data_IF_496334312827
#
_entry.id   IF_496334312827
#
_cell.length_a   1.000
_cell.length_b   1.000
_cell.length_c   1.000
_cell.angle_alpha   90.00
_cell.angle_beta   90.00
_cell.angle_gamma   90.00
#
_symmetry.space_group_name_H-M   'P 1'
#
loop_
_entity.id
_entity.type
_entity.pdbx_description
1 polymer ?
#
# COMPACT_ATOMS: atom_id res chain seq x y z
N UNK A 1 -4.47 19.33 8.99
CA UNK A 1 -3.30 18.41 8.96
C UNK A 1 -3.30 17.06 9.39
N UNK A 2 -4.27 15.91 8.98
CA UNK A 2 -4.90 15.14 9.80
C UNK A 2 -4.94 13.50 9.33
N UNK A 3 -3.62 13.48 8.71
CA UNK A 3 -3.69 12.17 8.48
C UNK A 3 -2.40 10.93 8.75
N UNK A 4 -1.67 11.81 9.52
CA UNK A 4 -0.52 11.57 10.33
C UNK A 4 0.04 10.00 9.62
N UNK A 5 0.48 9.88 8.62
CA UNK A 5 1.15 9.11 7.73
C UNK A 5 2.63 8.79 8.30
N UNK A 6 3.44 7.38 8.16
CA UNK A 6 4.27 7.06 8.50
C UNK A 6 5.38 6.50 7.65
N UNK A 7 6.54 6.91 7.57
CA UNK A 7 7.25 6.07 5.89
C UNK A 7 8.47 6.14 6.95
N UNK A 8 8.83 4.41 6.82
CA UNK A 8 10.10 3.83 7.28
C UNK A 8 11.12 3.86 6.52
N UNK A 9 12.41 4.55 6.35
CA UNK A 9 13.31 5.43 5.86
C UNK A 9 14.55 4.34 5.87
N UNK A 10 14.55 3.41 5.07
CA UNK A 10 16.19 2.15 5.45
C UNK A 10 17.18 2.26 4.29
N UNK A 11 18.18 3.05 4.85
CA UNK A 11 19.51 2.32 4.36
C UNK A 11 19.97 1.22 3.75
N UNK A 12 19.65 0.84 2.42
CA UNK A 12 20.51 -0.91 2.90
C UNK A 12 21.19 -1.09 2.02
N UNK A 13 22.19 -0.13 1.28
CA UNK A 13 23.13 -0.19 0.44
C UNK A 13 23.85 0.91 0.10
N UNK A 14 24.94 1.35 0.36
CA UNK A 14 25.74 2.32 -0.75
C UNK A 14 26.21 1.70 -2.06
N UNK A 15 25.97 2.36 -2.76
CA UNK A 15 26.90 2.44 -4.45
C UNK A 15 27.46 2.85 -4.95
N UNK A 16 28.84 2.81 -5.17
CA UNK A 16 29.24 3.71 -6.81
C UNK A 16 27.87 4.34 -7.38
N UNK A 17 28.46 5.72 -7.78
CA UNK A 17 27.26 6.25 -8.75
C UNK A 17 27.70 5.89 -10.12
N UNK A 18 26.82 5.36 -10.95
CA UNK A 18 26.48 4.25 -12.25
C UNK A 18 26.04 5.07 -13.25
N UNK A 19 25.00 5.93 -12.54
CA UNK A 19 24.09 7.31 -13.46
C UNK A 19 24.49 8.46 -13.74
N UNK A 20 24.38 9.64 -14.20
CA UNK A 20 24.13 10.94 -13.82
C UNK A 20 22.68 11.17 -13.26
N UNK A 21 21.43 10.70 -13.54
CA UNK A 21 20.30 11.40 -13.06
C UNK A 21 19.54 10.31 -12.07
N UNK A 22 19.21 10.61 -10.89
CA UNK A 22 18.25 10.27 -9.85
C UNK A 22 17.44 10.87 -9.43
N UNK A 23 16.42 10.87 -8.44
CA UNK A 23 16.32 9.45 -8.16
C UNK A 23 15.55 8.27 -8.89
N UNK A 24 15.54 7.12 -9.00
CA UNK A 24 15.08 6.24 -9.67
C UNK A 24 14.10 4.76 -8.90
N UNK A 25 13.11 4.80 -9.23
CA UNK A 25 11.78 4.10 -8.22
C UNK A 25 12.84 2.24 -9.11
N UNK A 26 13.47 1.30 -8.24
CA UNK A 26 13.61 0.29 -8.78
C UNK A 26 12.65 -0.85 -8.37
N UNK A 27 11.79 -1.03 -7.75
CA UNK A 27 10.64 -1.44 -6.83
C UNK A 27 9.67 -1.23 -6.43
N UNK A 28 8.82 -1.48 -6.07
CA UNK A 28 7.45 -0.94 -5.22
C UNK A 28 6.27 -2.51 -5.01
N UNK A 29 5.49 -2.43 -4.40
CA UNK A 29 4.27 -3.56 -4.33
C UNK A 29 3.38 -2.40 -3.17
N UNK A 30 1.68 -2.71 -4.16
CA UNK A 30 0.54 -2.52 -3.73
C UNK A 30 0.40 -0.97 -3.99
N UNK A 31 -0.85 -0.60 -4.49
CA UNK A 31 -1.00 0.94 -4.64
C UNK A 31 -0.52 1.86 -3.14
N UNK A 32 -0.50 3.12 -3.63
CA UNK A 32 -0.36 3.98 -2.75
C UNK A 32 -1.60 4.54 -2.22
N UNK A 33 -1.87 4.62 -0.84
CA UNK A 33 -3.18 5.25 -0.07
C UNK A 33 -3.55 6.65 -1.08
N UNK A 34 -4.65 6.64 -0.85
CA UNK A 34 -5.20 7.69 -1.21
C UNK A 34 -5.22 9.32 -0.93
N UNK A 35 -4.44 10.59 -1.34
CA UNK A 35 -4.34 11.95 -0.30
C UNK A 35 -5.86 12.23 0.23
N UNK A 36 -5.99 12.49 1.40
CA UNK A 36 -7.19 12.76 2.56
C UNK A 36 -8.07 11.48 3.33
N UNK A 37 -7.46 10.04 2.65
CA UNK A 37 -8.30 9.43 3.46
C UNK A 37 -8.30 8.92 4.55
N UNK A 38 -7.97 9.88 5.78
CA UNK A 38 -7.86 9.47 6.70
C UNK A 38 -6.39 8.58 7.64
N UNK A 39 -5.96 8.70 7.21
CA UNK A 39 -4.35 7.97 7.71
C UNK A 39 -4.69 7.10 7.27
N UNK A 40 -3.40 5.98 8.11
CA UNK A 40 -3.36 4.70 8.13
C UNK A 40 -4.89 3.97 8.64
N UNK A 41 -5.54 4.74 9.81
CA UNK A 41 -6.51 4.25 10.13
C UNK A 41 -8.15 4.27 9.22
N UNK A 42 -7.97 5.10 8.36
CA UNK A 42 -8.99 5.28 7.10
C UNK A 42 -9.36 4.65 6.28
N UNK A 43 -7.80 4.05 5.44
CA UNK A 43 -7.43 3.12 4.81
C UNK A 43 -7.68 1.49 5.42
N UNK A 44 -7.31 1.13 6.42
CA UNK A 44 -7.80 -0.22 7.03
C UNK A 44 -9.12 -0.18 7.40
N UNK A 45 -9.81 1.26 7.64
CA UNK A 45 -11.03 0.78 7.82
C UNK A 45 -12.04 0.73 5.99
N UNK A 46 -11.18 1.24 5.19
CA UNK A 46 -11.94 1.00 3.76
C UNK A 46 -11.51 -0.26 3.09
N UNK A 47 -9.82 -1.28 3.25
CA UNK A 47 -9.66 -2.36 2.95
C UNK A 47 -10.68 -3.47 4.02
N UNK A 48 -11.35 -3.06 5.06
CA UNK A 48 -12.29 -4.18 5.48
C UNK A 48 -13.45 -4.39 4.84
N UNK A 49 -14.19 -2.73 4.29
CA UNK A 49 -15.09 -3.33 3.34
C UNK A 49 -14.84 -3.81 2.18
N UNK A 50 -13.89 -3.76 1.86
CA UNK A 50 -13.17 -4.56 -0.09
C UNK A 50 -12.93 -5.82 0.70
N UNK A 51 -12.40 -5.89 1.85
CA UNK A 51 -12.14 -7.46 2.30
C UNK A 51 -13.21 -8.47 2.21
N UNK A 52 -14.43 -8.16 2.37
CA UNK A 52 -15.58 -9.23 1.93
C UNK A 52 -15.87 -8.85 0.92
N UNK A 53 -15.26 -9.27 -0.35
CA UNK A 53 -15.03 -9.78 -1.60
C UNK A 53 -13.87 -10.74 -1.88
N UNK A 54 -13.38 -11.24 -1.22
CA UNK A 54 -12.44 -12.67 -1.15
C UNK A 54 -13.04 -13.49 -0.58
N UNK A 55 -13.74 -14.29 -1.61
CA UNK A 55 -14.96 -16.14 -1.48
C UNK A 55 -14.88 -15.73 -0.02
N UNK A 56 -16.55 -16.27 0.10
CA UNK A 56 -17.39 -16.89 0.74
C UNK A 56 -17.15 -18.14 0.21
N UNK A 57 -16.35 -19.78 1.15
CA UNK A 57 -16.44 -20.79 1.06
C UNK A 57 -17.32 -21.27 1.52
N UNK A 58 -18.50 -21.59 0.41
CA UNK A 58 -19.90 -22.43 1.01
C UNK A 58 -20.91 -22.37 0.53
N UNK A 59 -21.42 -21.11 -0.65
CA UNK A 59 -22.55 -21.74 -1.34
C UNK A 59 -22.96 -22.62 -2.42
N UNK A 60 -22.97 -23.75 -1.98
CA UNK A 60 -23.23 -25.06 -2.59
C UNK A 60 -24.34 -24.57 -4.03
N UNK A 61 -24.56 -24.86 -5.02
CA UNK A 61 -25.47 -24.41 -6.38
C UNK A 61 -26.45 -24.97 -6.04
N UNK A 62 -27.93 -24.71 -5.26
CA UNK A 62 -29.40 -25.17 -5.05
C UNK A 62 -30.03 -24.57 -5.98
N UNK A 63 -30.62 -25.18 -6.52
CA UNK A 63 -31.32 -25.03 -7.88
C UNK A 63 -31.92 -24.44 -9.01
#
# INVERSE_FOLDING_TARGET
>A
MFDIWQHHVRLEQILPLDRPWYPVCIGGRRAAPPEDCGGPWGVTRRNSRYGTRLHSPGEAPGN
#
